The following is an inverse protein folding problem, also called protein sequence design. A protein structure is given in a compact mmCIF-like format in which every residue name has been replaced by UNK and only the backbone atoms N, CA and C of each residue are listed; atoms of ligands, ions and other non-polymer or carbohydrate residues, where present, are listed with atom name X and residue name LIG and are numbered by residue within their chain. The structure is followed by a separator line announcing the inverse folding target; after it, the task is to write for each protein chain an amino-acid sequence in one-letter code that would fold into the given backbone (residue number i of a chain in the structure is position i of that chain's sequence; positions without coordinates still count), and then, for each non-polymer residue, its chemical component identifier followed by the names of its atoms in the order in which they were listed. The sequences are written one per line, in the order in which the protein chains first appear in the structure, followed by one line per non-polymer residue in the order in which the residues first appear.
data_IF_592037910328
#
_entry.id   IF_592037910328
#
_cell.length_a   1.000
_cell.length_b   1.000
_cell.length_c   1.000
_cell.angle_alpha   90.00
_cell.angle_beta   90.00
_cell.angle_gamma   90.00
#
_symmetry.space_group_name_H-M   'P 1'
#
loop_
_entity.id
_entity.type
_entity.pdbx_description
1 polymer ?
#
# COMPACT_ATOMS: atom_id res chain seq x y z
N UNK A 1 22.24 18.45 6.13
CA UNK A 1 21.24 18.08 7.50
C UNK A 1 22.31 18.26 8.39
N UNK A 2 21.55 18.54 9.54
CA UNK A 2 22.62 19.33 10.96
C UNK A 2 22.01 17.82 12.04
N UNK A 3 22.56 17.79 12.80
CA UNK A 3 21.78 15.83 13.55
C UNK A 3 20.72 16.38 13.92
N UNK A 4 20.11 17.35 14.08
CA UNK A 4 18.80 16.95 15.01
C UNK A 4 17.43 16.71 13.81
N UNK A 5 17.90 16.99 12.59
CA UNK A 5 17.00 16.13 11.51
C UNK A 5 16.46 14.89 10.99
N UNK A 6 17.46 14.24 11.91
CA UNK A 6 17.23 12.61 11.62
C UNK A 6 16.56 12.35 12.82
N UNK A 7 16.87 12.55 14.07
CA UNK A 7 15.96 11.85 15.37
C UNK A 7 14.48 12.50 15.45
N UNK A 8 13.97 13.58 14.98
CA UNK A 8 12.79 14.27 14.52
C UNK A 8 12.46 12.99 13.60
N UNK A 9 12.99 12.70 12.33
CA UNK A 9 12.83 12.05 10.99
C UNK A 9 12.52 10.77 11.71
N UNK A 10 13.25 10.46 12.86
CA UNK A 10 13.46 8.73 13.28
C UNK A 10 11.79 8.56 13.85
N UNK A 11 11.55 9.80 14.60
CA UNK A 11 10.44 9.68 15.64
C UNK A 11 9.07 9.84 14.42
N UNK A 12 8.91 10.61 13.50
CA UNK A 12 8.03 10.29 12.73
C UNK A 12 7.43 8.61 11.81
N UNK A 13 8.86 8.18 11.73
CA UNK A 13 8.37 7.29 11.21
C UNK A 13 8.13 6.34 11.85
N UNK A 14 8.66 6.03 13.24
CA UNK A 14 7.71 5.17 14.10
C UNK A 14 6.64 5.35 14.53
N UNK A 15 5.94 6.73 14.18
CA UNK A 15 4.83 7.10 14.39
C UNK A 15 4.05 6.43 12.92
N UNK A 16 4.52 6.64 11.91
CA UNK A 16 4.06 6.03 10.50
C UNK A 16 4.03 4.40 10.95
N UNK A 17 5.00 3.85 11.50
CA UNK A 17 4.98 2.49 11.61
C UNK A 17 4.13 1.62 12.09
N UNK A 18 3.56 2.47 13.53
CA UNK A 18 3.01 2.38 14.43
C UNK A 18 1.77 2.19 13.86
N UNK A 19 1.11 3.39 13.22
CA UNK A 19 -0.17 3.39 12.45
C UNK A 19 -0.54 2.34 11.23
N UNK A 20 0.93 2.20 11.12
CA UNK A 20 0.53 1.31 9.74
C UNK A 20 1.72 0.51 9.80
N UNK A 21 1.84 -0.71 10.06
CA UNK A 21 2.96 -2.04 10.50
C UNK A 21 3.21 -2.92 9.20
N UNK A 22 1.76 -2.21 7.97
CA UNK A 22 2.81 -2.81 6.87
C UNK A 22 3.12 -1.86 5.88
N UNK A 23 4.06 -0.70 6.62
CA UNK A 23 4.50 0.65 5.41
C UNK A 23 5.74 0.28 5.18
N UNK A 24 5.91 -0.59 4.47
CA UNK A 24 7.22 -1.07 3.80
C UNK A 24 8.51 0.05 3.33
N UNK A 25 8.03 1.30 2.94
CA UNK A 25 8.74 2.30 2.27
C UNK A 25 9.02 3.29 3.33
N UNK A 26 7.91 3.21 5.13
CA UNK A 26 8.41 3.76 6.15
C UNK A 26 9.71 3.28 7.09
N UNK A 27 9.65 1.83 6.70
CA UNK A 27 10.50 0.66 7.37
C UNK A 27 12.02 1.06 6.29
N UNK A 28 11.72 1.14 4.91
CA UNK A 28 13.56 1.47 4.36
C UNK A 28 13.76 2.50 4.14
N UNK A 29 12.95 3.48 4.28
CA UNK A 29 12.89 5.19 4.64
C UNK A 29 13.68 5.79 6.05
N UNK A 30 13.11 4.44 7.45
CA UNK A 30 13.89 4.66 8.70
C UNK A 30 15.07 3.89 8.43
N UNK A 31 15.47 3.15 7.70
CA UNK A 31 16.65 2.49 7.39
C UNK A 31 17.58 3.76 6.97
N UNK A 32 17.97 4.32 5.81
CA UNK A 32 18.05 5.30 5.50
C UNK A 32 18.35 6.48 6.35
N UNK A 33 17.53 7.05 7.06
CA UNK A 33 17.53 7.89 8.08
C UNK A 33 18.33 7.70 9.20
N UNK A 34 18.32 6.30 9.65
CA UNK A 34 19.71 5.84 10.53
C UNK A 34 21.02 5.99 10.48
N UNK A 35 20.95 5.20 9.05
CA UNK A 35 21.84 4.63 7.86
C UNK A 35 23.17 6.64 7.63
N UNK A 36 22.14 7.27 7.51
CA UNK A 36 22.79 9.06 7.40
C UNK A 36 22.98 9.39 8.38
N UNK A 37 22.73 9.50 9.69
CA UNK A 37 22.87 9.58 10.85
C UNK A 37 24.47 8.91 11.49
N UNK A 38 24.67 7.85 11.24
CA UNK A 38 25.59 6.91 11.56
C UNK A 38 26.64 7.37 10.72
N UNK A 39 26.27 8.10 9.36
CA UNK A 39 27.69 8.29 8.99
C UNK A 39 27.99 9.83 8.75
N UNK A 40 27.18 10.79 9.34
CA UNK A 40 27.16 12.14 9.29
C UNK A 40 28.43 12.06 10.79
N UNK A 41 27.53 10.73 11.78
CA UNK A 41 27.93 11.11 13.13
C UNK A 41 29.50 10.21 13.37
N UNK A 42 29.92 9.89 11.90
CA UNK A 42 30.92 8.67 11.63
C UNK A 42 31.14 7.70 12.77
N UNK A 43 30.28 7.09 12.81
CA UNK A 43 29.68 6.39 14.25
C UNK A 43 28.66 4.63 13.76
N UNK A 44 28.99 3.65 13.65
CA UNK A 44 28.18 2.52 13.55
C UNK A 44 28.65 2.05 14.50
N UNK A 45 27.99 1.72 15.25
CA UNK A 45 27.45 0.75 16.01
C UNK A 45 27.06 -0.68 15.58
N UNK A 46 27.82 -1.91 16.39
CA UNK A 46 26.94 -3.12 16.08
C UNK A 46 25.45 -2.88 16.34
N UNK A 47 24.63 -2.28 17.02
CA UNK A 47 23.46 -2.00 17.30
C UNK A 47 22.70 -1.39 16.64
N UNK A 48 23.57 -0.20 15.97
CA UNK A 48 22.95 0.51 14.47
C UNK A 48 22.62 -0.07 13.63
N UNK A 49 23.56 -1.09 13.48
CA UNK A 49 23.47 -2.03 12.15
C UNK A 49 22.68 -3.20 12.13
N UNK A 50 22.40 -3.66 13.57
CA UNK A 50 21.19 -4.42 13.83
C UNK A 50 19.85 -3.71 13.23
N UNK A 51 19.74 -2.23 14.05
CA UNK A 51 18.40 -1.86 13.61
C UNK A 51 18.35 -1.65 12.25
N UNK A 52 19.32 -1.42 11.31
CA UNK A 52 19.61 -1.10 10.04
C UNK A 52 18.93 -2.06 9.49
N UNK A 53 19.49 -3.47 9.69
CA UNK A 53 19.20 -5.04 9.57
C UNK A 53 17.02 -5.41 9.42
N UNK A 54 17.09 -4.93 10.40
CA UNK A 54 16.16 -5.73 11.16
C UNK A 54 14.68 -4.28 10.12
N UNK A 55 15.06 -3.09 9.83
CA UNK A 55 14.05 -2.33 9.06
C UNK A 55 13.89 -2.92 7.48
N UNK A 56 15.19 -2.90 7.30
CA UNK A 56 15.49 -2.94 5.83
C UNK A 56 14.79 -3.99 5.31
N UNK A 57 15.09 -5.40 6.22
CA UNK A 57 14.87 -7.07 6.18
C UNK A 57 13.05 -6.73 6.19
N UNK A 58 12.64 -5.89 7.30
CA UNK A 58 11.42 -5.43 7.07
C UNK A 58 10.41 -4.89 5.80
N UNK A 59 11.02 -4.15 5.16
CA UNK A 59 10.94 -3.84 4.05
C UNK A 59 10.82 -4.48 2.99
N UNK A 60 11.86 -5.39 2.77
CA UNK A 60 12.10 -6.47 1.69
C UNK A 60 10.76 -7.42 2.14
N UNK A 61 10.64 -7.69 3.35
CA UNK A 61 9.82 -8.82 3.47
C UNK A 61 8.21 -8.38 2.80
N UNK A 62 8.10 -6.92 3.15
CA UNK A 62 6.39 -6.05 3.15
C UNK A 62 6.53 -5.47 1.57
N UNK A 63 7.81 -5.72 1.14
CA UNK A 63 7.68 -5.17 -0.63
C UNK A 63 9.21 -5.28 -1.00
N UNK A 64 8.95 -6.66 -2.20
CA UNK A 64 10.11 -7.74 -2.32
C UNK A 64 11.06 -6.76 -3.24
N UNK A 65 10.12 -5.79 -4.05
CA UNK A 65 10.93 -4.98 -5.09
C UNK A 65 12.36 -4.15 -4.26
N UNK A 66 12.02 -4.01 -3.57
CA UNK A 66 13.47 -3.79 -2.35
C UNK A 66 14.80 -4.62 -2.41
N UNK A 67 14.46 -6.12 -3.11
CA UNK A 67 15.01 -6.73 -2.86
C UNK A 67 15.72 -6.93 -4.47
N UNK A 68 16.76 -5.71 -5.01
CA UNK A 68 17.13 -5.40 -6.15
C UNK A 68 18.84 -5.89 -6.31
N UNK A 69 19.22 -5.70 -7.09
CA UNK A 69 20.84 -5.17 -7.16
C UNK A 69 21.21 -4.39 -6.50
N UNK A 70 20.65 -3.12 -6.12
CA UNK A 70 21.22 -2.51 -5.54
C UNK A 70 21.33 -2.33 -4.30
N UNK A 71 20.25 -3.35 -3.60
CA UNK A 71 19.96 -3.54 -1.81
C UNK A 71 21.30 -4.97 -1.72
N UNK A 72 21.73 -5.29 -2.41
CA UNK A 72 22.68 -6.33 -2.58
C UNK A 72 24.01 -6.04 -2.38
N UNK A 73 24.46 -4.81 -3.21
CA UNK A 73 25.00 -4.20 -3.53
C UNK A 73 25.16 -3.30 -1.95
N UNK A 74 24.14 -2.66 -1.58
CA UNK A 74 24.37 -1.95 -0.24
C UNK A 74 24.98 -3.04 1.08
N UNK A 75 24.01 -4.26 1.24
CA UNK A 75 24.28 -5.43 2.06
C UNK A 75 26.03 -5.70 1.70
N UNK A 76 26.83 -5.55 0.68
CA UNK A 76 28.00 -5.84 0.81
C UNK A 76 28.84 -4.58 1.29
N UNK A 77 28.33 -3.22 0.82
CA UNK A 77 29.62 -2.42 1.40
C UNK A 77 29.24 -1.91 2.88
N UNK A 78 27.84 -2.49 3.51
CA UNK A 78 27.55 -2.56 4.83
C UNK A 78 28.38 -3.36 5.69
N UNK A 79 28.80 -4.52 4.90
CA UNK A 79 29.93 -5.33 6.07
C UNK A 79 30.75 -4.95 5.83
N UNK A 80 31.43 -4.41 4.77
CA UNK A 80 32.36 -3.69 4.72
C UNK A 80 32.71 -2.62 5.75
N UNK A 81 31.35 -2.14 6.19
CA UNK A 81 31.28 -1.05 7.00
C UNK A 81 31.66 0.62 6.02
N UNK A 82 31.70 0.63 4.81
CA UNK A 82 31.34 1.49 3.79
C UNK A 82 29.99 2.31 3.70
N UNK A 83 29.90 2.86 4.73
CA UNK A 83 28.78 3.69 4.97
C UNK A 83 28.13 4.41 3.90
N UNK A 84 29.03 5.16 3.62
CA UNK A 84 28.86 6.48 2.60
C UNK A 84 28.35 5.06 0.83
N UNK A 85 28.73 4.51 1.14
CA UNK A 85 28.84 3.81 -0.33
C UNK A 85 27.69 2.81 -0.33
N UNK A 86 27.20 2.36 0.95
CA UNK A 86 26.02 1.81 1.58
C UNK A 86 24.56 2.50 1.49
N UNK A 87 24.88 4.03 1.41
CA UNK A 87 23.76 4.91 1.79
C UNK A 87 23.30 5.09 0.02
N UNK A 88 24.21 5.23 -0.43
CA UNK A 88 24.27 5.81 -2.14
C UNK A 88 23.41 4.62 -2.90
N UNK A 89 24.03 3.22 -2.58
CA UNK A 89 23.16 1.87 -2.83
C UNK A 89 22.00 1.69 -2.83
N UNK A 90 21.51 1.77 -1.02
CA UNK A 90 20.40 1.79 -0.80
C UNK A 90 19.15 3.12 -1.33
N UNK A 91 19.70 4.09 -1.68
CA UNK A 91 19.10 4.96 -2.60
C UNK A 91 18.76 5.24 -3.52
N UNK A 92 20.12 4.49 -4.60
CA UNK A 92 19.52 3.65 -6.14
C UNK A 92 18.82 2.74 -6.08
N UNK A 93 18.44 1.83 -4.64
CA UNK A 93 17.55 0.86 -4.89
C UNK A 93 16.33 1.40 -4.46
N UNK A 94 15.73 2.38 -3.78
CA UNK A 94 14.93 2.93 -3.46
C UNK A 94 14.07 3.74 -4.82
N UNK A 95 14.99 4.12 -5.53
CA UNK A 95 15.11 4.96 -6.95
C UNK A 95 14.06 4.24 -7.71
N UNK A 96 14.80 3.01 -7.65
CA UNK A 96 14.77 1.64 -8.63
C UNK A 96 13.27 1.13 -8.67
N UNK A 97 12.57 0.68 -7.00
CA UNK A 97 11.51 0.71 -6.67
C UNK A 97 10.33 1.61 -7.43
N UNK A 98 10.82 2.80 -6.82
CA UNK A 98 9.48 4.01 -7.17
C UNK A 98 9.82 3.98 -8.89
N UNK A 99 10.62 3.45 -9.65
CA UNK A 99 10.28 3.67 -10.78
C UNK A 99 9.89 2.39 -11.70
N UNK A 100 9.39 1.68 -10.40
CA UNK A 100 8.81 0.42 -10.51
C UNK A 100 7.45 -0.15 -9.81
N UNK A 101 6.90 1.49 -9.06
CA UNK A 101 6.07 1.09 -8.07
C UNK A 101 5.09 2.68 -7.83
N UNK A 102 3.67 2.74 -8.23
CA UNK A 102 2.81 3.75 -8.22
C UNK A 102 2.49 4.85 -6.87
N UNK A 103 3.63 4.17 -5.78
CA UNK A 103 3.27 4.23 -4.32
C UNK A 103 2.39 5.57 -3.97
N UNK A 104 2.58 6.50 -4.41
CA UNK A 104 2.46 8.29 -3.85
C UNK A 104 0.39 8.18 -3.86
N UNK A 105 -0.20 7.07 -4.98
CA UNK A 105 -1.50 7.36 -5.58
C UNK A 105 -2.09 6.37 -4.61
N UNK A 106 -1.31 5.33 -4.12
CA UNK A 106 -2.15 4.27 -3.66
C UNK A 106 -2.60 4.79 -2.16
N UNK A 107 -1.48 5.35 -1.10
CA UNK A 107 -1.79 5.69 -0.03
C UNK A 107 -3.06 6.63 0.48
N UNK A 108 -2.98 7.75 -0.53
CA UNK A 108 -4.06 8.12 -0.36
C UNK A 108 -5.50 7.64 -0.47
N UNK A 109 -5.69 6.63 -1.76
CA UNK A 109 -7.31 6.16 -1.40
C UNK A 109 -7.05 4.93 -0.54
N UNK A 110 -6.02 4.61 0.04
CA UNK A 110 -6.07 3.50 1.22
C UNK A 110 -6.68 3.93 2.50
N UNK A 111 -5.90 5.24 2.73
CA UNK A 111 -6.51 6.22 4.07
C UNK A 111 -7.86 6.58 3.65
N UNK A 112 -8.41 7.06 2.72
CA UNK A 112 -9.88 7.52 2.65
C UNK A 112 -10.75 6.07 2.57
N UNK A 113 -10.58 4.73 1.99
CA UNK A 113 -11.56 4.15 2.33
C UNK A 113 -11.43 3.30 3.93
N UNK A 114 -9.92 3.47 4.90
CA UNK A 114 -10.04 3.10 5.78
C UNK A 114 -10.59 3.96 6.65
N UNK A 115 -10.20 5.10 7.01
CA UNK A 115 -10.48 6.54 8.11
C UNK A 115 -10.71 7.60 7.48
N UNK A 116 -11.21 7.32 6.17
CA UNK A 116 -12.37 8.79 5.93
C UNK A 116 -13.79 8.53 6.46
N UNK A 117 -14.10 9.51 7.08
CA UNK A 117 -15.13 10.06 7.51
C UNK A 117 -16.29 9.48 7.11
N UNK A 118 -16.61 9.93 5.53
CA UNK A 118 -17.57 9.25 4.71
C UNK A 118 -17.39 7.99 4.15
N UNK A 119 -16.46 7.34 4.16
CA UNK A 119 -15.84 6.15 2.99
C UNK A 119 -15.24 6.95 1.71
N UNK A 120 -15.30 5.58 0.67
CA UNK A 120 -15.53 5.65 -0.73
C UNK A 120 -16.69 5.92 -1.16
N UNK A 121 -17.32 6.67 -2.14
CA UNK A 121 -18.37 6.63 -2.82
C UNK A 121 -17.73 6.25 -4.57
N UNK A 122 -18.78 6.21 -5.00
CA UNK A 122 -19.00 5.71 -6.71
C UNK A 122 -17.83 6.96 -7.55
N UNK A 123 -17.94 7.82 -7.01
CA UNK A 123 -17.24 8.76 -7.67
C UNK A 123 -16.19 8.86 -7.29
N UNK A 124 -15.49 8.84 -6.05
CA UNK A 124 -14.50 8.51 -5.61
C UNK A 124 -13.71 7.54 -6.35
N UNK A 125 -14.62 6.35 -6.61
CA UNK A 125 -13.34 5.31 -6.91
C UNK A 125 -13.74 5.05 -8.20
N UNK A 126 -14.65 5.68 -9.29
CA UNK A 126 -14.34 5.92 -10.23
C UNK A 126 -12.89 7.09 -10.79
N UNK A 127 -13.27 7.96 -10.15
CA UNK A 127 -12.00 8.91 -10.19
C UNK A 127 -10.62 8.07 -9.89
N UNK A 128 -10.93 7.24 -8.79
CA UNK A 128 -8.81 6.59 -8.48
C UNK A 128 -8.98 5.66 -9.72
N UNK A 129 -10.10 4.61 -10.29
CA UNK A 129 -9.76 3.87 -11.20
C UNK A 129 -8.96 4.30 -12.29
N UNK A 130 -9.49 5.72 -13.00
CA UNK A 130 -8.82 6.33 -13.98
C UNK A 130 -7.38 6.88 -13.73
N UNK A 131 -7.56 7.22 -12.60
CA UNK A 131 -5.91 7.83 -12.43
C UNK A 131 -5.16 7.00 -11.80
N UNK A 132 -5.57 5.12 -11.84
CA UNK A 132 -4.59 4.15 -12.11
C UNK A 132 -4.72 3.62 -13.38
N UNK A 133 -5.26 3.84 -14.01
CA UNK A 133 -5.19 4.13 -15.60
C UNK A 133 -3.72 4.94 -16.17
N UNK A 134 -4.28 5.50 -15.68
CA UNK A 134 -3.30 6.61 -16.15
C UNK A 134 -1.92 6.76 -15.74
N UNK A 135 -1.62 6.10 -14.97
CA UNK A 135 -0.37 5.41 -14.05
C UNK A 135 0.21 4.24 -14.99
N UNK A 136 -0.80 3.65 -15.61
CA UNK A 136 -0.37 2.34 -16.03
C UNK A 136 -0.38 2.82 -17.89
N UNK A 137 -0.58 3.69 -18.19
CA UNK A 137 -0.14 4.35 -19.86
C UNK A 137 1.27 4.86 -19.32
N UNK A 138 1.36 5.27 -18.61
CA UNK A 138 2.96 6.19 -18.21
C UNK A 138 3.99 4.72 -17.90
N UNK A 139 3.74 3.91 -17.17
CA UNK A 139 4.17 2.55 -16.92
C UNK A 139 3.34 1.13 -16.63
N UNK A 140 3.75 0.30 -17.90
CA UNK A 140 2.43 -0.26 -17.47
C UNK A 140 3.03 -1.78 -16.49
N UNK A 141 4.46 -1.40 -16.22
CA UNK A 141 5.28 -2.40 -15.26
C UNK A 141 4.87 -1.91 -13.62
N UNK A 142 3.46 -1.38 -13.50
CA UNK A 142 3.50 -1.22 -12.09
C UNK A 142 2.29 -2.03 -11.46
N UNK A 143 3.37 -3.49 -11.18
CA UNK A 143 2.60 -4.58 -10.39
C UNK A 143 1.38 -3.92 -8.95
N UNK A 144 1.77 -3.08 -8.33
CA UNK A 144 1.43 -2.46 -7.93
C UNK A 144 -0.20 -1.78 -7.72
N UNK A 145 -0.07 -1.22 -8.64
CA UNK A 145 -1.32 -0.34 -9.62
C UNK A 145 -2.12 -1.14 -10.32
N UNK A 146 -1.17 -2.36 -11.10
CA UNK A 146 -2.45 -3.60 -11.56
C UNK A 146 -3.27 -4.11 -9.95
N UNK A 147 -2.65 -4.21 -9.43
CA UNK A 147 -3.42 -5.08 -7.80
C UNK A 147 -4.47 -3.81 -7.53
N UNK A 148 -3.85 -2.78 -7.31
CA UNK A 148 -4.70 -1.70 -7.17
C UNK A 148 -6.01 -1.60 -7.55
N UNK A 149 -5.97 -1.66 -9.32
CA UNK A 149 -6.84 -1.78 -10.13
C UNK A 149 -7.70 -2.69 -10.12
N UNK A 150 -7.68 -3.87 -9.47
CA UNK A 150 -8.25 -4.82 -9.08
C UNK A 150 -8.77 -4.65 -7.73
N UNK A 151 -8.07 -4.13 -6.98
CA UNK A 151 -8.86 -3.73 -5.77
C UNK A 151 -10.36 -2.89 -6.18
N UNK A 152 -10.20 -1.91 -7.12
CA UNK A 152 -10.78 -0.51 -7.11
C UNK A 152 -12.06 -0.99 -7.77
N UNK A 153 -11.58 -2.10 -8.63
CA UNK A 153 -12.84 -2.70 -9.46
C UNK A 153 -13.97 -3.38 -8.69
N UNK A 154 -13.32 -4.12 -7.35
CA UNK A 154 -14.22 -5.49 -6.75
C UNK A 154 -15.42 -3.71 -5.72
N UNK A 155 -14.46 -2.61 -5.54
CA UNK A 155 -15.08 -1.70 -5.02
C UNK A 155 -15.93 -1.50 -5.52
N UNK A 156 -15.88 -0.93 -7.43
CA UNK A 156 -17.10 -0.92 -7.98
C UNK A 156 -18.10 -1.65 -7.80
N UNK A 157 -18.05 -2.99 -8.20
CA UNK A 157 -18.77 -4.10 -8.31
C UNK A 157 -19.61 -4.32 -6.83
N UNK A 158 -19.10 -3.47 -5.58
CA UNK A 158 -19.86 -3.49 -4.50
C UNK A 158 -21.05 -2.44 -4.97
N UNK A 159 -21.01 -1.59 -5.44
CA UNK A 159 -21.76 -0.38 -5.84
C UNK A 159 -22.94 -1.35 -6.52
N UNK A 160 -22.62 -1.64 -7.82
CA UNK A 160 -23.43 -2.01 -8.35
C UNK A 160 -24.23 -3.34 -8.06
N UNK A 161 -23.60 -3.90 -7.13
CA UNK A 161 -24.83 -5.22 -6.38
C UNK A 161 -25.61 -4.57 -5.64
N UNK A 162 -25.40 -4.06 -4.76
CA UNK A 162 -26.26 -2.85 -3.84
C UNK A 162 -27.56 -2.45 -5.17
N UNK A 163 -27.20 -1.48 -5.79
CA UNK A 163 -28.19 -1.34 -7.20
C UNK A 163 -29.26 -2.63 -7.46
N UNK A 164 -28.75 -3.52 -7.65
CA UNK A 164 -29.38 -4.77 -8.23
C UNK A 164 -29.96 -5.20 -7.44
N UNK A 165 -29.93 -5.38 -6.20
CA UNK A 165 -30.78 -5.37 -4.50
C UNK A 165 -32.21 -4.41 -4.25
N UNK A 166 -31.44 -3.11 -4.60
CA UNK A 166 -32.94 -1.84 -5.15
C UNK A 166 -33.37 -2.47 -5.47
N UNK A 167 -33.28 -2.90 -6.66
CA UNK A 167 -33.82 -2.74 -8.44
C UNK A 167 -35.28 -4.50 -7.96
N UNK A 168 -34.51 -5.29 -7.57
CA UNK A 168 -35.56 -6.54 -7.00
C UNK A 168 -36.31 -6.55 -6.21
N UNK A 169 -35.68 -5.30 -5.07
CA UNK A 169 -36.95 -4.37 -3.65
C UNK A 169 -37.59 -3.96 -4.58
N UNK A 170 -37.77 -2.88 -5.84
CA UNK A 170 -38.42 -2.13 -6.09
C UNK A 170 -39.57 -2.84 -7.10
N UNK A 171 -39.18 -4.11 -7.39
CA UNK A 171 -39.46 -5.46 -8.44
C UNK A 171 -40.66 -6.07 -7.12
N UNK A 172 -40.59 -5.96 -6.21
CA UNK A 172 -41.36 -6.65 -5.68
C UNK A 172 -42.22 -6.02 -4.59
N UNK A 173 -41.58 -4.71 -4.09
CA UNK A 173 -43.39 -3.46 -3.82
C UNK A 173 -43.85 -3.08 -4.60
N UNK A 174 -44.10 -3.51 -6.57
CA UNK A 174 -44.47 -3.44 -7.57
C UNK A 174 -45.70 -4.57 -7.47
N UNK A 175 -44.92 -5.64 -7.55
CA UNK A 175 -45.82 -6.73 -7.54
C UNK A 175 -45.02 -7.51 -6.34
N UNK A 176 -45.48 -8.12 -5.37
CA UNK A 176 -45.43 -9.26 -4.36
C UNK A 176 -45.03 -10.90 -4.55
N UNK A 177 -45.39 -10.84 -5.45
CA UNK A 177 -45.86 -12.59 -6.28
C UNK A 177 -44.85 -12.42 -7.62
N UNK A 178 -43.70 -11.46 -7.51
CA UNK A 178 -43.41 -12.08 -8.92
C UNK A 178 -41.96 -12.75 -8.54
N UNK A 179 -41.67 -13.86 -9.50
CA UNK A 179 -41.14 -14.51 -8.73
C UNK A 179 -39.14 -14.36 -9.28
N UNK A 180 -39.28 -14.29 -10.00
CA UNK A 180 -37.92 -13.77 -10.59
C UNK A 180 -37.48 -13.15 -9.45
N UNK A 181 -38.06 -11.70 -8.85
CA UNK A 181 -37.50 -10.76 -8.38
C UNK A 181 -36.86 -11.34 -6.63
N UNK A 182 -38.12 -12.50 -6.48
CA UNK A 182 -37.43 -13.20 -5.16
C UNK A 182 -36.67 -14.16 -5.57
N UNK A 183 -36.55 -14.54 -6.43
CA UNK A 183 -35.36 -15.76 -6.69
C UNK A 183 -33.71 -14.86 -6.80
N UNK A 184 -34.40 -13.86 -7.27
CA UNK A 184 -32.67 -12.79 -7.71
C UNK A 184 -32.38 -11.93 -6.25
N UNK A 185 -33.71 -11.80 -5.57
CA UNK A 185 -33.19 -11.07 -4.44
C UNK A 185 -32.01 -11.96 -3.58
N UNK A 186 -33.12 -13.01 -3.10
CA UNK A 186 -32.41 -14.34 -2.59
C UNK A 186 -31.04 -14.78 -2.74
N UNK A 187 -30.57 -14.72 -4.22
CA UNK A 187 -29.42 -15.01 -4.75
C UNK A 187 -28.62 -13.70 -4.27
N UNK A 188 -28.70 -12.66 -4.82
CA UNK A 188 -28.14 -11.66 -4.23
C UNK A 188 -27.36 -11.25 -2.70
N UNK A 189 -28.61 -11.78 -2.00
CA UNK A 189 -28.17 -11.34 -0.56
C UNK A 189 -27.46 -12.48 0.03
N UNK A 190 -27.78 -13.95 -0.52
CA UNK A 190 -27.12 -15.21 -0.11
C UNK A 190 -25.05 -14.33 -0.94
N UNK A 191 -25.48 -14.14 -1.91
CA UNK A 191 -23.67 -14.35 -2.71
C UNK A 191 -23.66 -13.62 -2.11
N UNK A 192 -24.13 -11.58 -1.82
CA UNK A 192 -23.35 -10.83 -1.51
C UNK A 192 -22.42 -10.68 -0.15
N UNK A 193 -23.31 -11.61 1.18
CA UNK A 193 -22.15 -12.07 1.86
C UNK A 193 -20.68 -12.36 1.32
N UNK A 194 -20.68 -13.45 1.02
CA UNK A 194 -19.74 -13.82 0.37
C UNK A 194 -18.49 -12.90 -0.48
N UNK A 195 -18.91 -12.41 -1.17
CA UNK A 195 -18.64 -11.31 -1.52
C UNK A 195 -17.96 -9.89 -1.13
N UNK A 196 -18.98 -10.51 0.06
CA UNK A 196 -18.49 -8.88 1.32
C UNK A 196 -17.09 -9.45 1.96
N UNK A 197 -17.60 -10.81 2.31
CA UNK A 197 -16.59 -11.46 2.91
C UNK A 197 -15.23 -11.67 2.38
N UNK A 198 -15.09 -11.61 1.14
CA UNK A 198 -14.26 -11.92 0.11
C UNK A 198 -13.24 -10.10 0.25
N UNK A 199 -14.10 -9.30 0.13
CA UNK A 199 -13.92 -7.87 -0.11
C UNK A 199 -13.03 -7.20 1.03
N UNK A 200 -13.56 -7.68 2.30
CA UNK A 200 -13.04 -7.67 3.57
C UNK A 200 -11.41 -8.44 3.57
N UNK A 201 -11.75 -9.62 3.31
CA UNK A 201 -10.08 -10.38 3.05
C UNK A 201 -8.94 -9.49 2.40
N UNK A 202 -9.45 -9.38 1.79
CA UNK A 202 -8.32 -8.44 0.21
C UNK A 202 -8.15 -6.82 1.02
N UNK A 203 -8.59 -6.53 2.05
CA UNK A 203 -8.63 -5.18 2.03
C UNK A 203 -7.87 -5.50 3.50
N UNK A 204 -7.68 -6.42 4.13
CA UNK A 204 -6.71 -6.09 5.42
C UNK A 204 -7.90 -5.92 6.61
N UNK A 205 -8.49 -6.55 7.33
CA UNK A 205 -9.32 -6.65 8.35
C UNK A 205 -8.61 -7.48 9.19
#
# INVERSE_FOLDING_TARGET
LKSGNYVEALSEFRRALEIHPGYAEAYFNYALCLLAQATADNAVTDAIKADLLQHLNRAVELNAYYNNEFFKIAQTHLAKNQLTECRQALVESKTSVSAQTGSEVFHEFYLRLKYGDEGVDRGATERYISRLEELLEKNPQFVDVHNDLGVAYLIQCRFLFNRAINEFKRALALNPNYPKAQKNLKLAENEGKGFLILLRAILYF
#
